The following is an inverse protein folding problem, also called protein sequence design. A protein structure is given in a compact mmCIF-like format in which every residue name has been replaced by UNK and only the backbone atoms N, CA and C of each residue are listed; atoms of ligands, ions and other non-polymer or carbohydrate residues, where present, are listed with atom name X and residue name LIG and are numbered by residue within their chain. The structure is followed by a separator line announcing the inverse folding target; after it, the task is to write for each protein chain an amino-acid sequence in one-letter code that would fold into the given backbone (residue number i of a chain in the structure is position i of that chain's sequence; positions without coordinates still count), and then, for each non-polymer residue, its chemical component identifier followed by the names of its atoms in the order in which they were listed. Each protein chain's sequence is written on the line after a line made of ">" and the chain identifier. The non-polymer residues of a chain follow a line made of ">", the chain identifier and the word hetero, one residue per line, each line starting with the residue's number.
data_IF_468431180245
#
_entry.id   IF_468431180245
#
_cell.length_a   1.000
_cell.length_b   1.000
_cell.length_c   1.000
_cell.angle_alpha   90.00
_cell.angle_beta   90.00
_cell.angle_gamma   90.00
#
_symmetry.space_group_name_H-M   'P 1'
#
loop_
_entity.id
_entity.type
_entity.pdbx_description
1 polymer ?
#
# COMPACT_ATOMS: atom_id res chain seq x y z
N UNK A 1 4.35 -1.29 13.23
CA UNK A 1 3.14 -1.73 12.33
C UNK A 1 1.98 -1.20 13.57
N UNK A 2 1.03 -0.06 12.60
CA UNK A 2 -0.70 -0.02 13.40
C UNK A 2 -1.32 -1.20 13.44
N UNK A 3 -2.25 -0.61 14.30
CA UNK A 3 -3.31 -2.44 14.52
C UNK A 3 -4.12 -1.90 12.96
N UNK A 4 -4.10 -3.47 12.53
CA UNK A 4 -5.52 -3.56 10.90
C UNK A 4 -6.74 -2.53 11.30
N UNK A 5 -6.65 -2.76 12.83
CA UNK A 5 -8.05 -1.69 13.28
C UNK A 5 -8.22 -0.32 12.78
N UNK A 6 -6.93 0.05 12.57
CA UNK A 6 -6.74 1.66 12.10
C UNK A 6 -6.74 1.96 11.01
N UNK A 7 -7.62 0.48 10.20
CA UNK A 7 -7.36 0.87 8.84
C UNK A 7 -8.75 0.31 8.34
N UNK A 8 -9.90 0.02 8.88
CA UNK A 8 -10.94 -0.47 8.95
C UNK A 8 -11.98 0.02 7.82
N UNK A 9 -12.11 1.09 8.03
CA UNK A 9 -12.91 1.81 6.65
C UNK A 9 -12.37 1.78 5.47
N UNK A 10 -11.05 1.92 5.05
CA UNK A 10 -10.37 1.82 4.19
C UNK A 10 -10.78 0.04 3.64
N UNK A 11 -9.96 -0.76 4.25
CA UNK A 11 -10.15 -2.48 4.04
C UNK A 11 -11.69 -2.72 4.28
N UNK A 12 -12.57 -2.26 4.70
CA UNK A 12 -13.93 -2.48 4.09
C UNK A 12 -14.42 -1.61 3.26
N UNK A 13 -14.19 -0.82 2.97
CA UNK A 13 -14.18 -0.32 1.15
C UNK A 13 -14.03 -0.98 -0.01
N UNK A 14 -12.79 -1.72 0.05
CA UNK A 14 -11.92 -2.43 -0.73
C UNK A 14 -12.72 -3.88 -1.02
N UNK A 15 -12.90 -4.30 0.69
CA UNK A 15 -14.09 -5.68 0.47
C UNK A 15 -15.25 -5.56 0.23
N UNK A 16 -15.65 -4.14 -0.06
CA UNK A 16 -17.22 -4.25 -0.25
C UNK A 16 -17.64 -3.97 -2.28
N UNK A 17 -15.76 -4.23 -2.53
CA UNK A 17 -15.86 -4.79 -4.18
C UNK A 17 -15.63 -5.94 -4.64
N UNK A 18 -15.47 -6.82 -4.19
CA UNK A 18 -15.67 -8.20 -4.02
C UNK A 18 -14.52 -9.13 -3.67
N UNK A 19 -13.26 -7.89 -3.17
CA UNK A 19 -11.64 -8.82 -2.26
C UNK A 19 -12.17 -8.79 -1.01
N UNK A 20 -11.45 -10.21 -0.72
CA UNK A 20 -11.11 -10.72 0.35
C UNK A 20 -9.21 -10.16 0.78
N UNK A 21 -9.60 -8.96 2.16
CA UNK A 21 -8.75 -8.52 2.16
C UNK A 21 -7.78 -9.03 3.56
N UNK A 22 -6.87 -10.16 3.88
CA UNK A 22 -6.00 -10.03 4.73
C UNK A 22 -5.38 -9.38 5.34
N UNK A 23 -5.55 -8.73 6.93
CA UNK A 23 -4.69 -7.72 6.70
C UNK A 23 -4.20 -8.09 8.36
N UNK A 24 -2.49 -8.78 8.38
CA UNK A 24 -2.21 -8.96 9.40
C UNK A 24 -1.44 -8.06 10.17
N UNK A 25 -1.81 -8.48 11.33
CA UNK A 25 -1.10 -7.93 13.07
C UNK A 25 0.16 -8.23 12.77
N UNK A 26 1.51 -7.64 12.65
CA UNK A 26 3.09 -8.64 13.12
C UNK A 26 3.53 -8.62 14.63
N UNK A 27 2.94 -7.59 14.77
CA UNK A 27 3.56 -7.14 16.57
C UNK A 27 2.54 -6.03 17.31
N UNK A 28 2.67 -5.85 18.70
CA UNK A 28 2.23 -5.11 19.20
C UNK A 28 2.54 -3.92 20.37
N UNK A 29 3.39 -4.08 21.21
CA UNK A 29 3.98 -2.69 21.51
C UNK A 29 5.20 -2.41 21.21
N UNK A 30 6.22 -3.56 21.55
CA UNK A 30 7.31 -4.40 20.81
C UNK A 30 7.60 -4.04 19.47
N UNK A 31 8.26 -3.36 19.18
CA UNK A 31 8.73 -3.02 17.44
C UNK A 31 9.67 -4.14 17.10
N UNK A 32 9.36 -4.85 15.61
CA UNK A 32 10.33 -5.69 15.26
C UNK A 32 11.07 -5.49 14.12
N UNK A 33 12.04 -5.92 13.67
CA UNK A 33 12.86 -5.20 12.45
C UNK A 33 11.98 -5.65 11.11
N UNK A 34 12.25 -4.36 9.87
CA UNK A 34 11.59 -4.91 8.53
C UNK A 34 11.87 -6.34 8.12
N UNK A 35 12.94 -6.70 8.65
CA UNK A 35 13.56 -8.18 7.73
C UNK A 35 12.90 -9.02 8.08
N UNK A 36 12.66 -8.91 9.59
CA UNK A 36 11.33 -9.97 10.54
C UNK A 36 9.97 -9.27 9.71
N UNK A 37 9.71 -8.45 9.71
CA UNK A 37 8.38 -8.36 9.44
C UNK A 37 8.02 -8.61 7.80
N UNK A 38 8.66 -8.84 6.94
CA UNK A 38 9.15 -9.52 5.88
C UNK A 38 8.78 -10.64 5.69
N UNK A 39 9.78 -11.60 7.03
CA UNK A 39 9.38 -12.68 6.90
C UNK A 39 8.40 -13.17 7.34
N UNK A 40 7.51 -12.51 8.58
CA UNK A 40 6.23 -12.55 8.78
C UNK A 40 4.79 -12.95 7.36
N UNK A 41 5.19 -11.86 7.03
CA UNK A 41 4.35 -11.23 5.41
C UNK A 41 4.54 -12.53 4.34
N UNK A 42 5.77 -13.23 4.08
CA UNK A 42 5.77 -14.24 3.86
C UNK A 42 5.49 -15.28 4.08
N UNK A 43 5.29 -15.86 5.85
CA UNK A 43 4.64 -17.20 6.19
C UNK A 43 3.03 -16.77 6.35
N UNK A 44 2.38 -15.56 6.37
CA UNK A 44 1.25 -14.94 6.10
C UNK A 44 0.69 -15.83 4.73
N UNK A 45 1.33 -15.24 3.76
CA UNK A 45 0.99 -15.49 1.97
C UNK A 45 1.40 -17.16 2.19
N UNK A 46 2.56 -17.56 2.49
CA UNK A 46 2.33 -19.19 2.68
C UNK A 46 1.04 -20.09 2.92
N UNK A 47 0.89 -19.35 3.94
CA UNK A 47 -0.61 -19.74 4.97
C UNK A 47 -1.92 -19.52 4.30
N UNK A 48 -1.55 -18.76 2.75
CA UNK A 48 -2.76 -18.00 2.60
C UNK A 48 -3.93 -19.42 1.82
N UNK A 49 -2.83 -20.07 0.97
CA UNK A 49 -3.64 -21.36 -0.01
C UNK A 49 -4.64 -22.86 1.24
N UNK A 50 -3.97 -22.50 2.41
CA UNK A 50 -4.30 -23.62 3.68
C UNK A 50 -4.89 -23.28 4.17
N UNK A 51 -4.64 -22.31 4.91
CA UNK A 51 -5.09 -21.83 6.40
C UNK A 51 -6.57 -20.32 5.88
N UNK A 52 -6.52 -19.59 5.02
CA UNK A 52 -7.27 -18.91 4.59
C UNK A 52 -9.01 -19.38 4.26
N UNK A 53 -9.10 -20.62 3.74
CA UNK A 53 -10.22 -21.42 4.00
C UNK A 53 -10.84 -22.00 4.56
N UNK A 54 -10.50 -21.90 6.07
CA UNK A 54 -9.93 -22.28 7.39
C UNK A 54 -11.41 -21.12 8.23
N UNK A 55 -11.19 -19.62 7.54
CA UNK A 55 -11.50 -19.07 8.42
C UNK A 55 -12.45 -17.82 7.23
N UNK A 56 -12.79 -18.04 6.40
CA UNK A 56 -13.80 -17.94 5.13
C UNK A 56 -15.46 -18.18 5.53
N UNK A 57 -16.42 -17.82 5.54
CA UNK A 57 -17.58 -18.29 5.61
C UNK A 57 -18.09 -19.31 4.19
N UNK A 58 -18.83 -20.11 4.21
CA UNK A 58 -18.73 -21.38 3.75
C UNK A 58 -19.28 -21.59 2.02
N UNK A 59 -19.11 -20.08 1.66
CA UNK A 59 -19.20 -19.71 0.55
C UNK A 59 -18.37 -18.74 -0.07
N UNK A 60 -17.53 -18.42 0.65
CA UNK A 60 -16.61 -17.28 0.49
C UNK A 60 -15.14 -18.13 0.15
N UNK A 61 -14.73 -18.55 -1.74
CA UNK A 61 -13.70 -19.15 -1.91
C UNK A 61 -12.99 -18.03 -2.45
N UNK A 62 -11.44 -18.13 -2.10
CA UNK A 62 -10.35 -16.84 -2.35
C UNK A 62 -9.66 -17.79 -3.60
N UNK A 63 -9.52 -16.28 -4.43
CA UNK A 63 -8.65 -16.96 -5.55
C UNK A 63 -7.50 -16.48 -5.79
N UNK A 64 -6.69 -17.88 -5.80
CA UNK A 64 -5.35 -17.91 -5.43
C UNK A 64 -4.40 -16.86 -6.43
N UNK A 65 -4.69 -17.59 -8.00
CA UNK A 65 -4.17 -16.81 -8.82
C UNK A 65 -4.11 -15.43 -8.57
N UNK A 66 -5.23 -14.78 -8.26
CA UNK A 66 -5.35 -13.43 -7.75
C UNK A 66 -5.49 -12.86 -7.06
N UNK A 67 -3.85 -12.66 -6.16
CA UNK A 67 -3.38 -11.95 -5.14
C UNK A 67 -2.80 -10.63 -5.48
N UNK A 68 -3.10 -9.61 -4.65
CA UNK A 68 -2.50 -8.38 -4.58
C UNK A 68 -1.51 -8.44 -3.15
N UNK A 69 -0.85 -7.54 -3.18
CA UNK A 69 0.39 -6.86 -1.81
C UNK A 69 0.35 -5.26 -2.04
N UNK A 70 -0.18 -4.97 -0.49
CA UNK A 70 -1.04 -3.39 -0.25
C UNK A 70 0.09 -3.47 0.85
N UNK A 71 0.25 -1.98 1.09
CA UNK A 71 1.05 -1.19 2.68
C UNK A 71 1.28 -0.47 2.54
N UNK A 72 0.85 0.48 3.81
CA UNK A 72 1.43 1.99 3.83
C UNK A 72 2.16 2.00 5.21
N UNK A 73 3.52 3.33 4.56
CA UNK A 73 3.91 3.76 5.34
C UNK A 73 5.44 2.64 5.36
N UNK A 74 5.36 2.02 6.42
CA UNK A 74 6.85 1.18 6.85
C UNK A 74 6.22 0.07 6.15
N UNK A 75 4.61 -0.23 6.40
CA UNK A 75 4.27 -1.62 5.58
C UNK A 75 4.50 -1.53 3.80
N UNK A 76 3.78 -0.53 3.61
CA UNK A 76 4.51 -0.28 2.01
C UNK A 76 6.19 -0.77 1.90
N UNK A 77 6.66 -0.17 2.40
CA UNK A 77 8.51 -1.11 2.70
C UNK A 77 8.47 -2.29 2.40
N UNK A 78 7.33 -3.22 3.57
CA UNK A 78 7.52 -4.43 3.67
C UNK A 78 7.12 -5.14 2.48
N UNK A 79 5.84 -4.20 1.65
CA UNK A 79 5.17 -5.48 0.59
C UNK A 79 6.43 -5.02 -0.23
N UNK A 80 7.03 -3.80 -0.70
CA UNK A 80 8.11 -4.24 -1.78
C UNK A 80 9.11 -5.04 -1.64
N UNK A 81 9.87 -4.80 -0.13
CA UNK A 81 11.09 -5.65 0.02
C UNK A 81 9.99 -7.64 -0.13
N UNK A 82 9.56 -7.88 0.35
CA UNK A 82 8.40 -8.70 -0.16
C UNK A 82 8.67 -9.54 -1.67
N UNK A 83 8.24 -8.34 -1.96
CA UNK A 83 8.06 -8.35 -3.70
C UNK A 83 9.66 -8.79 -4.33
N UNK A 84 10.25 -7.78 -3.84
CA UNK A 84 11.67 -7.81 -4.52
C UNK A 84 12.92 -9.38 -3.72
N UNK A 85 12.20 -10.12 -3.25
CA UNK A 85 12.82 -11.35 -2.72
C UNK A 85 14.09 -10.69 -1.60
N UNK A 86 13.92 -9.61 -0.98
CA UNK A 86 15.61 -9.28 -0.19
C UNK A 86 15.66 -9.71 0.41
N UNK A 87 14.78 -10.87 1.34
CA UNK A 87 15.48 -11.51 3.06
C UNK A 87 14.97 -13.35 2.54
N UNK A 88 14.04 -13.37 1.19
CA UNK A 88 13.86 -14.80 1.09
C UNK A 88 14.31 -15.85 0.48
N UNK A 89 15.60 -16.01 0.41
CA UNK A 89 16.85 -17.18 -0.02
C UNK A 89 16.43 -18.55 0.57
N UNK A 90 15.65 -18.28 1.54
CA UNK A 90 16.08 -19.84 2.74
C UNK A 90 15.08 -20.99 2.81
N UNK A 91 13.55 -19.51 2.66
CA UNK A 91 12.01 -20.62 2.59
C UNK A 91 12.22 -21.28 1.09
N UNK A 92 12.12 -22.33 0.90
CA UNK A 92 11.80 -23.12 -0.28
C UNK A 92 10.43 -22.82 -1.32
N UNK A 93 9.65 -21.79 -0.43
CA UNK A 93 8.41 -21.15 -0.67
C UNK A 93 8.73 -20.73 -2.37
N UNK A 94 7.45 -21.38 -3.70
CA UNK A 94 7.32 -20.41 -5.00
C UNK A 94 7.14 -19.09 -4.58
N UNK A 95 7.90 -17.99 -5.23
CA UNK A 95 7.54 -16.76 -5.12
C UNK A 95 5.72 -16.39 -5.23
N UNK A 96 5.81 -16.10 -4.36
CA UNK A 96 3.82 -15.84 -4.19
C UNK A 96 3.71 -15.22 -5.72
N UNK A 97 2.78 -15.50 -6.84
CA UNK A 97 2.51 -14.93 -7.93
C UNK A 97 1.63 -13.95 -7.77
N UNK A 98 2.06 -12.84 -6.72
CA UNK A 98 1.67 -11.90 -6.72
C UNK A 98 1.01 -10.78 -8.34
N UNK A 99 -0.08 -10.47 -8.36
CA UNK A 99 -0.55 -10.21 -9.64
C UNK A 99 -0.71 -8.51 -9.43
N UNK A 100 -0.29 -7.64 -8.68
CA UNK A 100 -0.55 -6.39 -8.44
C UNK A 100 0.00 -5.76 -6.94
N UNK A 101 1.21 -5.32 -7.12
CA UNK A 101 1.72 -4.04 -5.85
C UNK A 101 1.34 -2.77 -5.60
N UNK A 102 0.76 -2.49 -4.31
CA UNK A 102 0.27 -0.73 -3.99
C UNK A 102 1.04 -0.41 -2.63
N UNK A 103 1.98 0.48 -2.71
CA UNK A 103 2.24 1.32 -1.78
C UNK A 103 1.83 2.46 -1.71
N UNK A 104 1.22 2.56 -0.37
CA UNK A 104 0.47 3.77 -0.02
C UNK A 104 1.16 4.67 1.41
N UNK A 105 2.41 5.99 0.53
CA UNK A 105 3.25 6.23 0.97
C UNK A 105 4.41 5.83 1.67
N UNK A 106 4.99 4.72 1.38
CA UNK A 106 6.10 4.28 1.79
C UNK A 106 7.41 4.68 1.61
N UNK A 107 8.22 4.70 3.09
CA UNK A 107 9.41 4.61 3.36
C UNK A 107 10.54 4.23 3.61
N UNK A 108 12.05 4.46 3.52
CA UNK A 108 12.92 2.86 3.36
C UNK A 108 13.91 3.83 4.36
N UNK A 109 13.76 4.50 5.67
CA UNK A 109 14.81 4.29 6.91
C UNK A 109 13.73 3.54 8.33
N UNK A 110 14.41 2.44 8.78
CA UNK A 110 15.78 2.07 8.37
C UNK A 110 15.78 0.68 7.52
N UNK A 111 16.68 0.14 7.09
CA UNK A 111 16.97 -1.21 7.16
C UNK A 111 16.40 -2.34 6.76
N UNK A 112 15.69 -2.82 5.86
CA UNK A 112 16.60 -2.94 4.55
C UNK A 112 16.55 -1.95 3.72
N UNK A 113 18.20 -1.75 3.01
CA UNK A 113 18.04 -0.50 2.15
C UNK A 113 17.04 -1.52 0.83
N UNK A 114 16.36 -0.57 0.96
CA UNK A 114 15.25 -1.09 -0.90
C UNK A 114 15.56 -0.43 -2.10
N UNK A 115 15.62 1.16 -1.79
CA UNK A 115 15.95 2.03 -2.78
C UNK A 115 17.66 2.03 -3.19
N UNK A 116 17.65 1.57 -4.15
CA UNK A 116 18.75 1.93 -5.11
C UNK A 116 19.21 3.10 -5.71
N UNK A 117 18.55 4.27 -6.30
CA UNK A 117 18.53 5.39 -6.42
C UNK A 117 18.25 5.32 -8.42
N UNK A 118 18.42 4.58 -8.77
CA UNK A 118 18.22 3.97 -10.25
C UNK A 118 16.85 4.12 -11.04
N UNK A 119 16.55 4.40 -11.16
CA UNK A 119 15.30 4.73 -12.65
C UNK A 119 15.23 3.29 -12.98
N UNK A 120 14.00 2.62 -12.52
CA UNK A 120 13.52 1.28 -13.16
C UNK A 120 14.02 0.14 -12.69
N UNK A 121 14.66 0.20 -11.79
CA UNK A 121 15.38 -0.97 -11.27
C UNK A 121 14.95 -2.01 -10.56
N UNK A 122 13.91 -1.80 -9.72
CA UNK A 122 13.18 -2.82 -9.16
C UNK A 122 12.40 -3.60 -10.09
N UNK A 123 13.34 -5.33 -10.28
CA UNK A 123 12.95 -6.16 -10.59
C UNK A 123 11.73 -6.93 -10.30
N UNK A 124 10.59 -6.16 -10.14
CA UNK A 124 9.28 -6.78 -10.10
C UNK A 124 8.55 -7.02 -10.79
N UNK A 125 7.99 -7.82 -11.49
CA UNK A 125 6.70 -8.20 -12.97
C UNK A 125 5.57 -8.07 -12.68
N UNK A 126 5.06 -7.29 -11.80
CA UNK A 126 3.55 -7.14 -11.54
C UNK A 126 3.34 -5.46 -11.83
N UNK A 127 2.08 -5.01 -12.31
CA UNK A 127 1.89 -3.98 -11.95
C UNK A 127 1.89 -3.29 -10.70
N UNK A 128 2.67 -2.01 -10.62
CA UNK A 128 2.57 -1.31 -9.11
C UNK A 128 1.74 0.03 -9.40
N UNK A 129 1.22 0.30 -8.20
CA UNK A 129 0.73 1.92 -7.73
C UNK A 129 1.26 2.23 -6.60
N UNK A 130 1.32 3.40 -6.37
CA UNK A 130 1.93 4.34 -5.18
C UNK A 130 0.69 4.93 -4.61
N UNK A 131 0.43 5.51 -4.08
CA UNK A 131 -0.18 6.38 -3.45
C UNK A 131 0.26 7.59 -2.43
N UNK A 132 1.02 8.71 -2.92
CA UNK A 132 1.81 9.52 -2.01
C UNK A 132 0.93 10.50 -1.34
N UNK A 133 1.55 10.90 -0.17
CA UNK A 133 0.84 12.34 0.05
C UNK A 133 1.82 13.25 0.16
N UNK A 134 0.75 14.53 0.07
CA UNK A 134 2.16 15.93 -0.30
C UNK A 134 2.63 16.58 1.29
N UNK A 135 1.78 15.97 2.32
CA UNK A 135 2.72 16.68 3.60
C UNK A 135 3.75 15.75 4.20
N UNK A 136 3.77 14.96 3.68
CA UNK A 136 4.39 13.33 4.28
C UNK A 136 5.70 13.58 4.30
N UNK A 137 6.59 14.94 3.11
CA UNK A 137 7.74 15.08 3.68
C UNK A 137 7.87 16.17 4.34
N UNK A 138 6.87 16.83 5.14
CA UNK A 138 7.01 17.76 6.27
C UNK A 138 7.21 17.72 7.60
N UNK A 139 7.82 18.19 8.12
CA UNK A 139 7.98 18.31 9.79
C UNK A 139 7.13 18.24 10.02
N UNK A 140 6.80 18.39 11.98
CA UNK A 140 5.82 19.00 12.72
C UNK A 140 6.49 19.49 13.90
N UNK A 141 7.36 21.00 13.82
CA UNK A 141 7.79 21.49 14.64
C UNK A 141 9.28 21.09 14.92
N UNK A 142 9.24 19.93 16.18
CA UNK A 142 10.40 19.10 16.75
C UNK A 142 10.27 17.58 15.78
N UNK A 143 9.36 16.99 15.20
CA UNK A 143 8.95 16.23 15.21
C UNK A 143 9.24 15.75 13.84
N UNK A 144 10.23 14.99 13.34
CA UNK A 144 10.91 14.55 11.88
C UNK A 144 9.78 14.27 10.51
N UNK A 145 9.59 14.42 9.92
CA UNK A 145 8.68 13.69 8.41
C UNK A 145 8.66 12.47 8.55
N UNK A 146 7.36 11.76 8.43
CA UNK A 146 6.64 10.53 8.24
C UNK A 146 7.15 9.63 6.78
N UNK A 147 7.66 10.59 6.17
CA UNK A 147 7.91 10.44 4.25
C UNK A 147 9.21 11.40 3.96
N UNK A 148 10.21 11.29 4.83
CA UNK A 148 11.05 12.34 4.06
C UNK A 148 11.47 12.25 2.61
N UNK A 149 12.02 13.03 2.14
CA UNK A 149 11.91 13.12 0.44
C UNK A 149 13.71 12.34 0.63
N UNK A 150 13.70 11.62 -0.78
CA UNK A 150 15.00 10.97 -0.83
C UNK A 150 14.16 9.23 -0.26
N UNK A 151 13.83 9.50 0.55
CA UNK A 151 13.48 7.91 0.80
C UNK A 151 11.61 7.28 0.93
N UNK A 152 10.69 8.55 -0.03
CA UNK A 152 9.68 8.50 -0.16
C UNK A 152 8.76 7.97 -0.77
N UNK A 153 7.57 7.77 -1.25
CA UNK A 153 7.24 7.27 -2.49
C UNK A 153 7.11 7.80 -3.85
N UNK A 154 7.93 8.71 -4.18
CA UNK A 154 8.74 9.19 -4.92
C UNK A 154 9.91 8.66 -5.26
N UNK A 155 10.57 8.15 -4.83
CA UNK A 155 11.80 7.12 -5.00
C UNK A 155 11.17 5.36 -5.52
N UNK A 156 9.94 5.36 -4.85
CA UNK A 156 9.24 3.87 -4.66
C UNK A 156 9.18 3.81 -6.35
N UNK A 157 8.32 5.24 -6.73
CA UNK A 157 7.94 4.94 -7.97
C UNK A 157 8.75 5.63 -9.58
N UNK A 158 9.80 6.16 -9.15
CA UNK A 158 11.01 6.45 -9.64
C UNK A 158 11.65 5.03 -10.20
N UNK A 159 11.60 4.54 -9.00
CA UNK A 159 12.33 3.09 -9.34
C UNK A 159 11.90 1.56 -9.63
N UNK A 160 9.99 2.20 -9.58
CA UNK A 160 9.09 0.99 -10.30
C UNK A 160 9.33 0.79 -11.70
N UNK A 161 9.09 -0.69 -12.46
CA UNK A 161 9.07 -0.34 -13.43
C UNK A 161 8.00 -0.60 -14.28
N UNK A 162 7.25 0.03 -15.42
CA UNK A 162 6.24 0.14 -15.88
C UNK A 162 5.55 -0.98 -16.01
N UNK A 163 4.29 -1.93 -15.93
CA UNK A 163 3.24 -1.03 -15.49
C UNK A 163 3.31 0.04 -14.00
N UNK A 164 3.11 1.41 -14.38
CA UNK A 164 3.52 1.84 -12.57
C UNK A 164 2.36 3.10 -12.59
N UNK A 165 1.54 3.48 -11.83
CA UNK A 165 0.42 4.33 -11.29
C UNK A 165 1.37 5.14 -10.03
N UNK A 166 1.48 6.32 -10.02
CA UNK A 166 1.19 7.13 -9.02
C UNK A 166 0.49 8.17 -8.96
N UNK A 167 -0.21 8.31 -7.64
CA UNK A 167 -1.31 9.52 -7.49
C UNK A 167 -0.44 9.92 -6.46
N UNK A 168 -0.40 11.93 -6.13
CA UNK A 168 -0.14 12.23 -5.11
C UNK A 168 -1.21 13.11 -4.30
N UNK A 169 -1.91 12.64 -3.29
CA UNK A 169 -2.65 13.30 -2.77
C UNK A 169 -2.34 14.49 -1.82
N UNK A 170 -2.29 15.61 -2.57
CA UNK A 170 -1.50 17.01 -2.38
C UNK A 170 -1.65 17.69 -1.31
N UNK A 171 -3.10 17.48 -0.82
CA UNK A 171 -3.53 17.87 0.18
C UNK A 171 -4.03 17.58 1.48
N UNK A 172 -2.85 16.50 1.91
CA UNK A 172 -3.15 15.07 2.77
C UNK A 172 -1.76 15.28 3.56
N UNK A 173 -1.58 14.31 4.71
CA UNK A 173 -0.72 13.81 5.40
C UNK A 173 -0.50 12.25 5.84
N UNK A 174 0.81 11.85 5.71
CA UNK A 174 0.87 10.77 5.94
C UNK A 174 -0.39 9.70 6.85
N UNK A 175 -0.77 10.32 7.93
CA UNK A 175 -1.94 9.42 8.45
C UNK A 175 -2.81 9.49 8.33
N UNK A 176 -3.71 10.55 7.45
CA UNK A 176 -4.75 10.62 6.94
C UNK A 176 -6.06 9.86 6.24
N UNK A 177 -5.53 8.62 5.61
CA UNK A 177 -5.79 7.60 5.83
C UNK A 177 -6.65 6.82 6.48
N UNK A 178 -5.96 7.12 8.09
CA UNK A 178 -6.25 6.46 8.58
C UNK A 178 -7.84 6.90 9.04
N UNK A 179 -8.31 5.62 10.00
CA UNK A 179 -9.66 5.93 10.80
C UNK A 179 -9.70 7.13 11.22
N UNK A 180 -11.09 7.55 11.80
CA UNK A 180 -11.17 8.89 12.69
C UNK A 180 -11.06 8.40 14.11
N UNK A 181 -11.38 7.39 14.67
CA UNK A 181 -10.88 6.64 15.83
C UNK A 181 -10.18 5.77 15.92
N UNK A 182 -9.32 6.14 16.26
CA UNK A 182 -7.65 5.17 16.30
C UNK A 182 -7.25 4.95 17.95
N UNK A 183 -6.58 3.43 17.58
CA UNK A 183 -5.70 3.22 18.78
C UNK A 183 -5.42 4.44 19.27
N UNK A 184 -4.79 4.03 21.04
CA UNK A 184 -3.62 5.15 21.43
C UNK A 184 -2.24 5.26 20.82
N UNK A 185 -2.28 4.42 20.10
CA UNK A 185 -0.56 3.97 19.39
C UNK A 185 -0.65 4.80 18.14
N UNK A 186 -2.06 4.95 17.30
CA UNK A 186 -2.07 5.37 16.00
C UNK A 186 -2.27 7.00 16.11
N UNK A 187 -3.09 7.22 17.44
CA UNK A 187 -3.06 8.26 17.95
C UNK A 187 -1.84 9.44 18.23
N UNK A 188 -0.94 8.52 18.97
CA UNK A 188 0.46 9.16 19.69
C UNK A 188 0.90 9.80 18.40
N UNK A 189 1.09 8.57 17.32
CA UNK A 189 2.19 8.77 16.39
C UNK A 189 1.09 9.74 15.05
N UNK A 190 0.32 9.75 14.57
CA UNK A 190 -0.57 10.33 14.31
C UNK A 190 -0.49 12.44 14.80
N UNK A 191 -0.37 12.27 16.17
CA UNK A 191 0.02 13.59 16.46
C UNK A 191 1.42 14.15 16.42
N UNK A 192 1.97 13.27 15.83
CA UNK A 192 3.58 13.71 15.72
C UNK A 192 3.58 13.93 14.11
N UNK A 193 3.09 13.97 13.23
CA UNK A 193 2.92 13.78 11.86
C UNK A 193 2.14 15.08 11.26
N UNK A 194 3.09 15.78 9.95
CA UNK A 194 1.80 16.55 9.68
C UNK A 194 0.62 16.06 9.03
N UNK A 195 -0.50 16.99 9.21
CA UNK A 195 -2.37 16.56 8.98
C UNK A 195 -2.24 17.30 7.92
N UNK A 196 -2.62 17.09 6.90
CA UNK A 196 -3.61 17.91 5.87
C UNK A 196 -4.77 18.57 6.48
N UNK A 197 -5.53 19.97 5.35
CA UNK A 197 -6.65 20.23 6.29
C UNK A 197 -8.08 19.49 5.66
N UNK A 198 -7.85 18.63 4.84
CA UNK A 198 -8.81 17.89 3.84
C UNK A 198 -9.42 17.29 4.72
N UNK A 199 -10.74 16.78 4.47
CA UNK A 199 -11.41 15.60 4.83
C UNK A 199 -10.97 13.94 4.84
N UNK A 200 -10.37 13.63 6.12
CA UNK A 200 -9.93 12.33 6.26
C UNK A 200 -10.63 11.27 5.30
N UNK A 201 -12.26 11.84 5.44
CA UNK A 201 -13.16 10.48 4.99
C UNK A 201 -12.99 10.55 3.81
N UNK A 202 -12.70 11.53 2.90
CA UNK A 202 -12.86 11.64 1.43
C UNK A 202 -11.38 11.13 1.10
N UNK A 203 -10.36 11.51 2.22
CA UNK A 203 -8.66 10.51 1.69
C UNK A 203 -8.70 9.22 1.35
N UNK A 204 -9.45 8.51 2.57
CA UNK A 204 -10.02 6.83 2.93
C UNK A 204 -10.75 6.76 1.39
N UNK A 205 -12.19 7.19 1.36
CA UNK A 205 -12.93 6.97 -0.09
C UNK A 205 -11.81 7.21 -1.57
N UNK A 206 -11.05 8.31 -1.74
CA UNK A 206 -10.05 8.43 -2.97
C UNK A 206 -9.05 7.24 -2.64
N UNK A 207 -8.47 6.72 -1.74
CA UNK A 207 -7.45 5.61 -1.26
C UNK A 207 -8.03 4.31 -1.93
N UNK A 208 -8.99 4.26 -1.18
CA UNK A 208 -10.35 2.98 -1.71
C UNK A 208 -10.55 2.35 -2.97
N UNK A 209 -10.91 4.22 -3.64
CA UNK A 209 -11.19 4.13 -5.12
C UNK A 209 -10.24 3.56 -5.73
N UNK A 210 -8.98 4.29 -5.55
CA UNK A 210 -7.91 4.26 -6.52
C UNK A 210 -7.09 2.76 -6.56
N UNK A 211 -7.41 2.01 -5.41
CA UNK A 211 -6.80 0.85 -4.56
C UNK A 211 -8.04 -0.16 -5.82
N UNK A 212 -9.16 0.37 -5.51
CA UNK A 212 -9.98 -0.95 -6.71
C UNK A 212 -9.87 -0.75 -7.88
N UNK A 213 -9.70 0.83 -8.58
CA UNK A 213 -9.69 0.56 -9.18
C UNK A 213 -8.63 0.21 -10.52
N UNK A 214 -7.05 0.13 -9.96
CA UNK A 214 -6.36 -0.39 -9.96
C UNK A 214 -6.26 -1.83 -9.97
N UNK A 215 -6.71 -2.53 -8.86
CA UNK A 215 -6.98 -3.80 -8.86
C UNK A 215 -8.52 -4.55 -9.86
N UNK A 216 -9.05 -3.88 -10.41
CA UNK A 216 -9.93 -4.17 -11.14
C UNK A 216 -9.21 -3.83 -12.89
N UNK A 217 -8.26 -3.01 -13.07
CA UNK A 217 -7.69 -3.30 -14.58
C UNK A 217 -6.67 -3.98 -14.73
N UNK A 218 -5.66 -4.87 -13.55
CA UNK A 218 -4.71 -5.76 -13.68
C UNK A 218 -4.86 -6.72 -13.13
N UNK A 219 -6.03 -6.98 -12.04
CA UNK A 219 -6.42 -8.60 -12.17
C UNK A 219 -7.90 -8.91 -12.39
N UNK A 220 -8.70 -8.24 -12.92
CA UNK A 220 -9.94 -8.19 -13.44
C UNK A 220 -9.78 -8.80 -14.18
N UNK A 221 -10.83 -9.83 -14.31
CA UNK A 221 -10.55 -11.10 -15.81
C UNK A 221 -11.82 -11.22 -16.64
N UNK A 222 -11.54 -10.72 -17.92
CA UNK A 222 -12.04 -10.08 -18.71
C UNK A 222 -12.97 -9.45 -18.66
N UNK A 223 -13.00 -8.16 -19.04
CA UNK A 223 -14.32 -7.12 -19.40
C UNK A 223 -14.43 -6.02 -18.38
N UNK A 224 -14.14 -4.90 -18.58
CA UNK A 224 -14.96 -3.59 -18.54
C UNK A 224 -14.04 -3.25 -16.92
N UNK A 225 -12.95 -3.17 -16.22
CA UNK A 225 -12.56 -2.98 -15.20
C UNK A 225 -11.16 -1.93 -15.11
N UNK A 226 -10.73 -1.51 -16.21
CA UNK A 226 -9.52 -0.87 -16.15
C UNK A 226 -10.36 1.02 -16.50
N UNK A 227 -11.75 1.01 -17.08
CA UNK A 227 -12.32 2.31 -17.44
C UNK A 227 -12.03 3.31 -15.83
N UNK A 228 -12.41 2.66 -14.97
CA UNK A 228 -12.41 3.69 -13.32
C UNK A 228 -10.87 3.74 -13.33
N UNK A 229 -10.03 3.22 -14.22
CA UNK A 229 -8.31 3.78 -13.86
C UNK A 229 -7.91 4.53 -14.75
N UNK A 230 -8.42 4.39 -16.35
CA UNK A 230 -8.22 5.33 -17.10
C UNK A 230 -9.17 6.86 -17.06
N UNK A 231 -10.07 7.01 -16.45
CA UNK A 231 -10.41 7.65 -16.02
C UNK A 231 -10.11 8.64 -15.09
N UNK A 232 -9.37 8.40 -14.20
CA UNK A 232 -8.92 9.20 -12.98
C UNK A 232 -7.93 9.59 -13.17
N UNK A 233 -6.78 9.07 -14.19
CA UNK A 233 -5.86 9.61 -15.25
C UNK A 233 -5.89 10.39 -15.98
N UNK A 234 -7.03 10.19 -16.65
CA UNK A 234 -7.33 11.29 -17.76
C UNK A 234 -7.63 12.65 -17.26
N UNK A 235 -8.65 12.54 -16.15
CA UNK A 235 -9.14 13.01 -15.67
C UNK A 235 -9.56 13.36 -13.56
N UNK A 236 -7.97 13.66 -13.45
CA UNK A 236 -8.11 13.45 -11.60
C UNK A 236 -9.03 14.05 -10.92
N UNK A 237 -9.37 14.97 -11.91
CA UNK A 237 -10.97 15.96 -10.39
C UNK A 237 -11.92 15.28 -10.26
N UNK A 238 -11.99 13.75 -10.87
CA UNK A 238 -13.20 13.41 -10.66
C UNK A 238 -13.19 12.91 -9.24
N UNK A 239 -11.45 12.42 -9.00
CA UNK A 239 -11.47 12.11 -6.98
C UNK A 239 -12.15 13.00 -5.92
N UNK A 240 -12.25 12.33 -5.66
CA UNK A 240 -13.04 13.16 -4.01
C UNK A 240 -12.03 13.84 -3.14
N UNK A 241 -10.45 13.81 -3.69
CA UNK A 241 -9.46 14.93 -3.20
C UNK A 241 -9.08 15.33 -4.72
N UNK A 242 -7.85 16.28 -4.22
CA UNK A 242 -7.29 16.88 -4.91
C UNK A 242 -5.58 15.84 -5.01
N UNK A 243 -5.61 15.10 -6.49
CA UNK A 243 -4.81 14.38 -6.93
C UNK A 243 -3.56 15.42 -7.86
N UNK A 244 -2.32 15.13 -7.35
CA UNK A 244 -1.49 16.04 -8.31
C UNK A 244 -0.44 16.01 -7.53
N UNK A 245 0.63 15.37 -8.69
CA UNK A 245 0.37 14.68 -10.24
C UNK A 245 -0.28 13.24 -9.89
N UNK A 246 -1.00 12.95 -11.21
CA UNK A 246 -1.17 11.55 -11.30
C UNK A 246 -0.39 11.20 -12.69
N UNK A 247 0.46 10.19 -12.71
CA UNK A 247 0.75 9.58 -13.36
C UNK A 247 1.10 8.18 -13.79
N UNK A 248 0.70 7.48 -15.04
CA UNK A 248 0.11 6.38 -15.41
C UNK A 248 1.72 5.99 -16.41
N UNK A 249 2.62 5.27 -16.48
CA UNK A 249 3.99 4.52 -17.22
C UNK A 249 2.71 3.58 -17.41
N UNK A 250 2.23 3.37 -19.36
CA UNK A 250 2.23 1.71 -19.42
C UNK A 250 3.59 0.92 -19.85
N UNK A 251 3.38 0.15 -20.27
CA UNK A 251 4.35 -1.05 -21.07
C UNK A 251 4.90 -0.56 -22.53
#
# INVERSE_FOLDING_TARGET
>A
MLANTNYTSLLQHIASHGYIVVAPKFYGLIWISIPEEVKRAAQVTDWLPTGLPSVLPEKVNADMEQLALSGHSRGGKTAFALALGKINRKLNTAKPSFRALIGSSPSSLPDPKILEFIPRIFDISVPISIIGTGYGNQSLGLFPPGAPDGVNHSEFFNESKPPACYFLARDYGHCDMLNDRVDRTAAMIRSMLKSGKGSKDLMRKSVGGIVVAFLKSYMGGGGGGGEDLDAVVADPSIAPISLDPVIHVKE
#
